data_IF_005547960350
#
_entry.id   IF_005547960350
#
_cell.length_a   1.000
_cell.length_b   1.000
_cell.length_c   1.000
_cell.angle_alpha   90.00
_cell.angle_beta   90.00
_cell.angle_gamma   90.00
#
_symmetry.space_group_name_H-M   'P 1'
#
loop_
_entity.id
_entity.type
_entity.pdbx_description
1 polymer ?
#
# COMPACT_ATOMS: atom_id res chain seq x y z
N UNK A 1 -11.13 -44.85 6.29
CA UNK A 1 -11.54 -43.99 5.10
C UNK A 1 -10.90 -42.08 5.23
N UNK A 2 -9.98 -42.02 5.29
CA UNK A 2 -9.49 -40.99 5.18
C UNK A 2 -7.99 -41.30 4.74
N UNK A 3 -8.22 -41.04 3.05
CA UNK A 3 -7.15 -40.77 1.57
C UNK A 3 -7.55 -40.75 0.59
N UNK A 4 -8.44 -39.88 0.42
CA UNK A 4 -8.88 -39.45 -0.72
C UNK A 4 -9.25 -37.87 -0.87
N UNK A 5 -8.82 -37.18 -0.09
CA UNK A 5 -8.82 -35.23 -0.14
C UNK A 5 -7.46 -34.76 -0.58
N UNK A 6 -6.32 -35.38 -0.88
CA UNK A 6 -4.72 -34.67 -0.54
C UNK A 6 -4.65 -34.51 -2.68
N UNK A 7 -5.57 -35.19 -3.20
CA UNK A 7 -5.10 -35.12 -4.74
C UNK A 7 -5.70 -33.77 -5.62
N UNK A 8 -6.53 -33.09 -4.83
CA UNK A 8 -7.15 -31.70 -5.50
C UNK A 8 -6.71 -30.75 -5.66
N UNK A 9 -5.92 -29.99 -4.99
CA UNK A 9 -4.86 -28.89 -4.37
C UNK A 9 -3.68 -28.96 -4.83
N UNK A 10 -3.74 -29.66 -5.81
CA UNK A 10 -1.87 -29.76 -6.84
C UNK A 10 -1.98 -29.45 -7.89
N UNK A 11 -3.32 -28.91 -8.78
CA UNK A 11 -3.65 -29.20 -10.38
C UNK A 11 -3.54 -27.46 -10.42
N UNK A 12 -4.12 -26.62 -9.41
CA UNK A 12 -4.60 -25.44 -10.01
C UNK A 12 -2.99 -24.06 -10.08
N UNK A 13 -1.72 -24.87 -9.84
CA UNK A 13 -0.64 -24.09 -10.05
C UNK A 13 0.20 -23.66 -11.24
N UNK A 14 0.11 -24.66 -11.81
CA UNK A 14 0.99 -25.02 -13.12
C UNK A 14 0.65 -24.70 -14.49
N UNK A 15 -0.52 -23.85 -14.50
CA UNK A 15 -1.04 -23.14 -15.94
C UNK A 15 -0.84 -21.42 -16.24
N UNK A 16 0.36 -20.81 -15.70
CA UNK A 16 0.53 -19.54 -16.02
C UNK A 16 1.89 -19.24 -16.59
N UNK A 17 2.44 -20.27 -16.99
CA UNK A 17 3.99 -20.04 -17.43
C UNK A 17 4.44 -20.59 -19.05
N UNK A 18 3.78 -20.18 -20.13
CA UNK A 18 4.21 -20.40 -21.66
C UNK A 18 3.82 -19.36 -22.08
N UNK A 19 4.31 -18.34 -23.00
CA UNK A 19 4.80 -18.15 -24.24
C UNK A 19 4.59 -16.91 -24.81
N UNK A 20 6.16 -16.08 -24.81
CA UNK A 20 6.24 -15.23 -25.75
C UNK A 20 7.09 -15.94 -26.53
N UNK A 21 7.23 -16.12 -27.87
CA UNK A 21 7.52 -16.41 -28.98
C UNK A 21 7.79 -15.29 -29.75
N UNK A 22 8.59 -14.64 -30.19
CA UNK A 22 9.51 -14.02 -31.22
C UNK A 22 9.17 -14.45 -32.28
N UNK A 23 8.13 -13.51 -33.36
CA UNK A 23 8.52 -13.31 -34.75
C UNK A 23 9.38 -12.30 -35.36
N UNK A 24 10.40 -12.83 -35.57
CA UNK A 24 11.12 -11.73 -36.47
C UNK A 24 10.52 -12.20 -38.24
N UNK A 25 10.65 -11.11 -38.84
CA UNK A 25 10.55 -11.49 -40.22
C UNK A 25 10.69 -10.28 -41.20
N UNK A 26 12.19 -9.84 -41.05
CA UNK A 26 13.17 -9.73 -42.84
C UNK A 26 12.51 -8.79 -43.69
N UNK A 27 13.19 -7.91 -44.07
CA UNK A 27 13.05 -6.54 -45.00
C UNK A 27 13.31 -7.86 -46.61
N UNK A 28 12.49 -7.03 -47.19
CA UNK A 28 13.27 -7.16 -48.77
C UNK A 28 12.61 -6.07 -49.51
N UNK A 29 13.84 -5.24 -50.23
CA UNK A 29 13.78 -4.34 -50.68
C UNK A 29 13.66 -5.19 -52.40
N UNK A 30 13.64 -4.89 -53.60
CA UNK A 30 14.01 -3.76 -54.57
C UNK A 30 13.08 -3.11 -55.38
N UNK A 31 14.24 -2.00 -56.30
CA UNK A 31 14.56 -2.26 -57.60
C UNK A 31 14.36 -0.84 -57.70
N UNK A 32 15.01 -0.31 -58.67
CA UNK A 32 15.31 0.78 -59.03
C UNK A 32 14.76 0.84 -60.67
N UNK A 33 14.77 1.89 -61.48
CA UNK A 33 14.79 2.45 -62.79
C UNK A 33 13.44 2.57 -63.73
N UNK A 34 13.71 3.40 -64.72
CA UNK A 34 14.99 4.86 -65.09
C UNK A 34 13.73 5.94 -65.65
N UNK A 35 15.24 6.60 -66.11
CA UNK A 35 14.76 8.21 -66.85
C UNK A 35 14.00 8.20 -67.96
N UNK A 36 13.44 9.26 -68.02
CA UNK A 36 13.60 9.74 -69.87
C UNK A 36 13.21 10.95 -69.60
N UNK A 37 14.12 11.42 -70.38
CA UNK A 37 14.31 12.84 -71.01
C UNK A 37 13.39 13.33 -71.96
N UNK A 38 12.45 13.95 -72.04
CA UNK A 38 12.18 14.66 -73.40
C UNK A 38 11.89 16.18 -73.60
N UNK A 39 12.91 17.05 -73.86
CA UNK A 39 13.12 18.42 -74.12
C UNK A 39 12.43 18.77 -75.31
N UNK A 40 11.25 19.79 -74.95
CA UNK A 40 11.44 20.55 -76.20
C UNK A 40 10.85 22.07 -75.89
N UNK A 41 11.47 22.85 -76.60
CA UNK A 41 11.69 24.16 -76.40
C UNK A 41 10.61 24.33 -77.46
N UNK A 42 9.86 25.97 -76.88
CA UNK A 42 9.03 27.06 -77.65
C UNK A 42 8.99 28.31 -77.11
N UNK A 43 9.05 29.11 -78.03
CA UNK A 43 9.40 30.57 -77.45
C UNK A 43 8.66 31.49 -77.22
N UNK A 44 8.26 32.39 -76.28
CA UNK A 44 7.45 33.58 -76.61
C UNK A 44 6.29 33.71 -76.63
N UNK A 45 5.68 34.65 -75.27
CA UNK A 45 4.55 35.62 -75.34
C UNK A 45 4.65 36.27 -74.34
N UNK A 46 5.37 37.84 -74.26
CA UNK A 46 5.59 38.23 -73.17
C UNK A 46 3.88 39.17 -72.56
N UNK A 47 3.36 39.16 -71.78
CA UNK A 47 2.11 39.64 -71.51
C UNK A 47 2.30 40.27 -69.75
N UNK A 48 2.47 41.84 -70.79
CA UNK A 48 2.55 42.45 -68.74
C UNK A 48 1.14 42.58 -68.55
N UNK A 49 0.78 41.78 -67.37
CA UNK A 49 -0.26 42.23 -66.54
C UNK A 49 -0.12 42.38 -65.08
N UNK A 50 0.18 43.93 -65.00
CA UNK A 50 -0.33 44.68 -63.58
C UNK A 50 -1.58 44.23 -62.94
N UNK A 51 -1.45 43.28 -62.18
CA UNK A 51 -2.19 42.72 -61.08
C UNK A 51 -1.69 43.60 -60.03
N UNK A 52 -2.15 44.48 -58.88
CA UNK A 52 -2.29 44.57 -57.46
C UNK A 52 -1.73 43.43 -56.73
N UNK A 53 -0.40 43.47 -56.25
CA UNK A 53 -0.18 42.47 -55.07
C UNK A 53 -1.44 42.60 -54.51
N UNK A 54 -2.74 41.86 -54.41
CA UNK A 54 -3.01 41.46 -52.94
C UNK A 54 -2.24 40.72 -52.01
N UNK A 55 -2.14 41.80 -50.92
CA UNK A 55 -0.94 40.85 -49.51
C UNK A 55 -2.10 39.67 -48.82
N UNK A 56 -1.13 38.56 -49.78
CA UNK A 56 -2.22 37.50 -48.73
C UNK A 56 -2.36 37.48 -47.78
N UNK A 57 -3.72 37.79 -47.22
CA UNK A 57 -4.02 37.78 -46.10
C UNK A 57 -3.23 36.32 -44.90
N UNK A 58 -2.56 36.67 -44.21
CA UNK A 58 -1.91 35.35 -43.26
C UNK A 58 -2.40 34.40 -43.08
N UNK A 59 -3.08 33.72 -43.82
CA UNK A 59 -3.59 32.26 -43.20
C UNK A 59 -3.84 32.13 -41.28
N UNK A 60 -4.92 32.58 -40.86
CA UNK A 60 -4.56 32.38 -39.13
C UNK A 60 -3.63 31.33 -39.12
N UNK A 61 -2.96 30.66 -38.53
CA UNK A 61 -2.28 29.25 -38.37
C UNK A 61 -2.96 28.88 -36.84
N UNK A 62 -4.45 28.23 -37.44
CA UNK A 62 -4.82 26.75 -35.99
C UNK A 62 -4.07 26.62 -35.50
N UNK A 63 -2.50 26.04 -35.83
CA UNK A 63 -1.44 25.29 -35.14
C UNK A 63 -1.55 26.64 -33.52
N UNK A 64 -1.57 28.00 -33.82
CA UNK A 64 -1.18 28.73 -32.76
C UNK A 64 -1.97 28.74 -31.49
N UNK A 65 -3.41 28.26 -31.89
CA UNK A 65 -4.34 27.89 -30.81
C UNK A 65 -4.25 26.32 -30.37
N UNK A 66 -3.76 25.38 -31.46
CA UNK A 66 -4.02 24.29 -30.86
C UNK A 66 -2.79 23.71 -29.88
N UNK A 67 -1.40 24.20 -30.06
CA UNK A 67 -0.45 23.82 -29.47
C UNK A 67 -0.61 23.81 -27.78
N UNK A 68 -1.33 25.04 -27.05
CA UNK A 68 -1.47 25.34 -25.58
C UNK A 68 -2.88 24.42 -25.27
N UNK A 69 -3.57 24.09 -26.02
CA UNK A 69 -4.97 22.79 -25.69
C UNK A 69 -3.91 21.94 -25.66
N UNK A 70 -3.28 21.77 -26.47
CA UNK A 70 -2.11 20.10 -26.27
C UNK A 70 -1.73 19.72 -25.20
N UNK A 71 -0.53 20.88 -24.91
CA UNK A 71 0.40 21.18 -23.92
C UNK A 71 -0.20 20.80 -22.55
N UNK A 72 -1.45 21.82 -22.38
CA UNK A 72 -2.63 21.58 -21.10
C UNK A 72 -3.28 20.15 -20.90
N UNK A 73 -3.67 19.55 -22.48
CA UNK A 73 -4.41 18.24 -22.11
C UNK A 73 -3.37 16.88 -22.33
N UNK A 74 -1.79 17.28 -22.10
CA UNK A 74 -0.79 16.14 -22.13
C UNK A 74 -0.19 16.36 -20.43
N UNK A 75 -0.27 17.38 -20.20
CA UNK A 75 0.10 18.09 -18.03
C UNK A 75 -0.86 17.28 -17.74
N UNK A 76 -2.17 17.52 -18.33
CA UNK A 76 -2.94 16.65 -16.79
C UNK A 76 -3.26 15.37 -16.72
N UNK A 77 -3.13 14.85 -18.35
CA UNK A 77 -3.08 13.75 -18.21
C UNK A 77 -1.99 12.87 -17.32
N UNK A 78 -0.62 13.42 -17.74
CA UNK A 78 0.25 12.74 -16.63
C UNK A 78 -0.19 13.27 -15.73
N UNK A 79 -0.41 14.36 -14.91
CA UNK A 79 -0.36 14.71 -13.41
C UNK A 79 -1.26 13.69 -12.91
N UNK A 80 -2.63 13.67 -13.15
CA UNK A 80 -3.34 12.53 -13.26
C UNK A 80 -3.18 11.29 -13.00
N UNK A 81 -2.13 10.84 -13.78
CA UNK A 81 -1.10 9.69 -13.83
C UNK A 81 -0.40 9.92 -12.92
N UNK A 82 0.28 10.21 -11.83
CA UNK A 82 0.92 10.59 -11.34
C UNK A 82 0.41 10.34 -10.05
N UNK A 83 -1.01 11.45 -10.01
CA UNK A 83 -1.59 11.56 -8.67
C UNK A 83 -2.63 10.18 -8.43
N UNK A 84 -2.85 9.06 -9.32
CA UNK A 84 -3.66 8.38 -9.12
C UNK A 84 -2.43 7.06 -8.90
N UNK A 85 -1.22 7.28 -9.10
CA UNK A 85 0.14 6.73 -8.33
C UNK A 85 0.51 6.57 -6.75
N UNK A 86 0.36 8.16 -6.73
CA UNK A 86 0.39 8.44 -5.36
C UNK A 86 -0.54 8.23 -4.32
N UNK A 87 -2.02 8.51 -4.47
CA UNK A 87 -3.21 7.99 -3.92
C UNK A 87 -2.96 6.54 -3.74
N UNK A 88 -2.83 5.65 -4.60
CA UNK A 88 -2.35 4.08 -4.54
C UNK A 88 -1.60 3.87 -3.29
N UNK A 89 -0.83 4.59 -3.29
CA UNK A 89 0.53 4.36 -2.26
C UNK A 89 0.47 4.73 -0.72
N UNK A 90 -0.52 5.84 -1.02
CA UNK A 90 -1.17 6.37 0.40
C UNK A 90 -2.25 5.31 0.98
N UNK A 91 -3.12 5.22 0.27
CA UNK A 91 -4.28 4.20 0.57
C UNK A 91 -3.50 2.50 0.57
N UNK A 92 -2.20 2.50 0.25
CA UNK A 92 -1.50 1.36 0.58
C UNK A 92 -0.77 1.27 2.06
N UNK A 93 -0.66 2.16 2.30
CA UNK A 93 0.44 2.53 3.36
C UNK A 93 -0.89 2.84 4.47
N UNK A 94 -1.72 3.51 4.26
CA UNK A 94 -2.81 3.53 5.46
C UNK A 94 -3.71 2.15 5.75
N UNK A 95 -4.03 1.26 4.82
CA UNK A 95 -3.87 -0.19 4.69
C UNK A 95 -2.93 -1.19 5.68
N UNK A 96 -1.90 -0.92 5.53
CA UNK A 96 -1.03 -1.79 6.46
C UNK A 96 -0.98 -1.18 7.75
N UNK A 97 -0.98 0.17 8.26
CA UNK A 97 -0.38 0.28 9.29
C UNK A 97 -2.08 0.27 10.25
N UNK A 98 -3.36 0.15 9.21
CA UNK A 98 -4.86 -0.18 10.10
C UNK A 98 -4.79 -1.88 10.07
N UNK A 99 -4.89 -2.31 9.44
CA UNK A 99 -4.52 -3.82 8.65
C UNK A 99 -3.56 -4.87 9.47
N UNK A 100 -2.10 -4.18 9.73
CA UNK A 100 -0.95 -5.09 10.34
C UNK A 100 -0.59 -4.03 11.48
N UNK A 101 -0.50 -2.88 11.64
CA UNK A 101 0.13 -2.57 13.05
C UNK A 101 -0.92 -2.22 14.04
N UNK A 102 -2.03 -2.01 13.81
CA UNK A 102 -3.23 -1.85 14.85
C UNK A 102 -3.99 -2.90 15.36
N UNK A 103 -3.89 -3.81 14.52
CA UNK A 103 -4.57 -5.14 14.85
C UNK A 103 -3.29 -6.23 15.71
N UNK A 104 -2.50 -6.17 14.73
CA UNK A 104 -1.43 -6.97 15.73
C UNK A 104 -0.69 -6.38 17.01
N UNK A 105 -0.81 -5.24 17.44
CA UNK A 105 -0.81 -3.90 18.58
C UNK A 105 -1.64 -4.89 19.41
N UNK A 106 -3.18 -4.53 19.16
CA UNK A 106 -4.18 -5.03 20.15
C UNK A 106 -4.04 -6.21 20.16
N UNK A 107 -3.82 -7.50 19.31
CA UNK A 107 -3.36 -8.90 19.79
C UNK A 107 -2.75 -9.15 20.69
N UNK A 108 -1.15 -8.10 20.30
CA UNK A 108 -0.47 -8.53 21.72
C UNK A 108 -0.83 -8.09 22.78
N UNK A 109 -1.84 -7.10 23.34
CA UNK A 109 -2.30 -6.69 24.40
C UNK A 109 -3.22 -7.39 25.28
N UNK A 110 -3.98 -8.21 24.25
CA UNK A 110 -4.82 -9.13 24.63
C UNK A 110 -3.74 -10.22 25.34
N UNK A 111 -2.83 -10.67 24.52
CA UNK A 111 -1.71 -12.04 24.57
C UNK A 111 -1.29 -11.35 25.82
N UNK A 112 -0.76 -10.42 26.32
CA UNK A 112 -0.49 -9.96 27.41
C UNK A 112 -1.51 -9.80 29.02
N UNK A 113 -2.75 -9.61 28.36
CA UNK A 113 -3.75 -9.36 29.79
C UNK A 113 -3.90 -10.72 30.14
N UNK A 114 -4.48 -11.93 28.44
CA UNK A 114 -4.52 -13.61 29.18
C UNK A 114 -3.22 -13.67 30.19
N UNK A 115 -2.01 -13.92 29.86
CA UNK A 115 -0.95 -14.07 30.99
C UNK A 115 -1.29 -13.82 31.91
N UNK A 116 -1.24 -12.26 32.38
CA UNK A 116 -1.51 -11.31 33.94
C UNK A 116 -2.93 -12.13 34.32
N UNK A 117 -3.88 -12.56 33.74
CA UNK A 117 -5.46 -13.20 34.00
C UNK A 117 -5.02 -14.31 34.58
N UNK A 118 -4.07 -15.49 33.88
CA UNK A 118 -3.83 -16.76 34.39
C UNK A 118 -2.68 -16.09 35.67
N UNK A 119 -2.25 -15.89 35.60
CA UNK A 119 -1.44 -15.15 36.68
C UNK A 119 -2.38 -14.84 38.03
N UNK A 120 -2.99 -14.14 38.01
CA UNK A 120 -3.88 -13.66 39.19
C UNK A 120 -4.84 -14.62 39.81
N UNK A 121 -5.28 -15.40 38.27
CA UNK A 121 -6.58 -17.07 38.76
C UNK A 121 -5.37 -17.77 39.96
N UNK A 122 -4.44 -17.72 39.17
CA UNK A 122 -3.63 -18.59 39.94
C UNK A 122 -3.10 -18.72 41.62
N UNK A 123 -2.65 -17.23 41.88
CA UNK A 123 -3.06 -16.54 43.01
C UNK A 123 -4.36 -16.61 43.89
N UNK A 124 -5.43 -16.46 43.39
CA UNK A 124 -6.71 -16.17 43.80
C UNK A 124 -6.95 -17.91 43.87
N UNK A 125 -6.62 -18.85 43.68
CA UNK A 125 -6.98 -20.61 43.70
C UNK A 125 -6.15 -20.60 44.98
N UNK A 126 -5.23 -20.04 45.46
CA UNK A 126 -4.10 -20.28 46.50
C UNK A 126 -4.87 -20.06 47.87
N UNK A 127 -5.36 -18.58 47.52
CA UNK A 127 -6.30 -18.11 48.96
C UNK A 127 -7.90 -18.28 48.95
N UNK A 128 -8.37 -18.81 47.59
CA UNK A 128 -9.84 -19.25 47.96
C UNK A 128 -9.68 -20.80 49.15
N UNK A 129 -10.76 -20.93 50.08
CA UNK A 129 -10.76 -21.65 50.83
C UNK A 129 -12.01 -22.73 50.64
N UNK A 130 -12.80 -23.05 49.40
CA UNK A 130 -13.88 -23.48 49.47
C UNK A 130 -13.47 -24.22 48.37
N UNK A 131 -14.07 -25.45 48.01
CA UNK A 131 -13.54 -26.31 47.26
C UNK A 131 -14.79 -25.87 45.69
N UNK A 132 -15.70 -25.24 45.83
CA UNK A 132 -16.52 -25.09 44.72
C UNK A 132 -15.65 -23.73 43.78
N UNK A 133 -15.19 -22.43 45.08
CA UNK A 133 -14.17 -21.43 44.46
C UNK A 133 -13.17 -21.71 43.81
N UNK A 134 -12.06 -22.89 44.10
CA UNK A 134 -11.69 -23.87 43.48
C UNK A 134 -11.56 -24.16 42.39
N UNK A 135 -13.26 -25.19 42.07
CA UNK A 135 -13.28 -25.52 40.77
C UNK A 135 -13.59 -24.46 39.82
N UNK A 136 -14.29 -23.48 40.04
CA UNK A 136 -14.85 -22.29 39.36
C UNK A 136 -13.19 -21.99 38.76
N UNK A 137 -12.61 -21.64 39.74
CA UNK A 137 -11.14 -20.65 39.05
C UNK A 137 -10.60 -21.70 38.43
N UNK A 138 -9.93 -23.18 38.74
CA UNK A 138 -9.60 -23.78 37.40
C UNK A 138 -10.29 -23.93 35.92
N UNK A 139 -11.70 -23.80 36.46
CA UNK A 139 -12.44 -23.86 34.62
C UNK A 139 -12.31 -22.97 34.02
N UNK A 140 -12.18 -21.19 34.80
CA UNK A 140 -11.99 -19.69 34.66
C UNK A 140 -10.33 -19.57 34.01
N UNK A 141 -9.03 -20.67 34.58
CA UNK A 141 -7.72 -20.89 34.19
C UNK A 141 -7.94 -21.38 32.99
N UNK A 142 -8.07 -22.70 32.25
CA UNK A 142 -8.67 -23.18 31.10
C UNK A 142 -9.16 -22.21 30.42
N UNK A 143 -10.24 -21.87 30.51
CA UNK A 143 -10.66 -20.86 29.48
C UNK A 143 -9.86 -19.63 28.81
N UNK A 144 -8.74 -19.10 29.71
CA UNK A 144 -7.61 -18.08 29.60
C UNK A 144 -6.77 -18.23 29.03
N UNK A 145 -6.28 -20.27 29.17
CA UNK A 145 -5.49 -20.85 28.62
C UNK A 145 -5.49 -21.15 26.81
N UNK A 146 -7.00 -21.45 26.79
CA UNK A 146 -7.54 -21.77 25.43
C UNK A 146 -7.43 -20.04 24.76
N UNK A 147 -7.79 -19.45 25.21
CA UNK A 147 -7.99 -17.91 24.86
C UNK A 147 -6.44 -17.52 24.41
N UNK A 148 -5.91 -17.68 25.13
CA UNK A 148 -4.26 -17.32 24.88
C UNK A 148 -3.26 -18.20 23.93
N UNK A 149 -4.06 -19.23 23.57
CA UNK A 149 -3.80 -20.70 22.99
C UNK A 149 -3.89 -20.04 21.32
N UNK A 150 -5.31 -19.70 21.37
CA UNK A 150 -5.76 -18.94 20.13
C UNK A 150 -5.19 -17.65 19.43
N UNK A 151 -5.18 -16.92 20.19
CA UNK A 151 -4.77 -15.80 19.96
C UNK A 151 -3.20 -15.71 19.93
N UNK A 152 -2.32 -16.41 20.15
CA UNK A 152 -0.94 -16.61 19.92
C UNK A 152 -0.88 -17.22 18.26
N UNK A 153 -2.04 -18.60 17.80
CA UNK A 153 -2.33 -18.88 16.84
C UNK A 153 -2.60 -17.82 15.81
N UNK A 154 -3.29 -16.67 15.98
CA UNK A 154 -3.90 -15.80 15.24
C UNK A 154 -3.00 -14.73 14.96
N UNK A 155 -2.22 -14.55 15.80
CA UNK A 155 -1.17 -13.69 15.66
C UNK A 155 0.24 -13.88 15.10
N UNK A 156 -0.11 -15.81 14.61
CA UNK A 156 1.39 -16.08 13.90
C UNK A 156 1.76 -15.14 12.45
N UNK A 157 0.62 -14.92 12.01
CA UNK A 157 0.48 -14.37 10.38
C UNK A 157 1.27 -12.77 10.60
N UNK A 158 0.96 -12.19 11.80
CA UNK A 158 2.01 -10.98 11.56
C UNK A 158 3.25 -11.13 12.29
N UNK A 159 3.70 -12.22 12.16
CA UNK A 159 5.11 -12.14 12.75
C UNK A 159 6.21 -12.36 11.45
N UNK A 160 6.87 -10.81 12.01
CA UNK A 160 8.18 -10.89 10.84
C UNK A 160 9.71 -11.55 10.94
N UNK A 161 10.03 -11.23 10.19
CA UNK A 161 11.28 -11.80 10.58
C UNK A 161 12.15 -11.31 11.47
N UNK A 162 12.07 -10.02 12.00
CA UNK A 162 12.86 -9.67 12.93
C UNK A 162 12.13 -9.86 14.68
N UNK A 163 10.56 -9.97 14.31
CA UNK A 163 9.65 -10.27 15.49
C UNK A 163 9.34 -11.78 15.56
N UNK A 164 10.63 -12.72 14.82
CA UNK A 164 9.98 -14.02 14.67
C UNK A 164 10.83 -14.54 16.32
N UNK A 165 12.15 -14.06 16.27
CA UNK A 165 12.91 -14.58 18.32
C UNK A 165 11.88 -14.22 19.40
N UNK A 166 10.94 -13.22 19.22
CA UNK A 166 10.10 -12.62 20.48
C UNK A 166 9.13 -13.37 20.36
N UNK A 167 8.26 -13.43 19.58
CA UNK A 167 7.31 -14.64 19.09
C UNK A 167 7.42 -16.14 19.93
N UNK A 168 8.41 -16.67 19.48
CA UNK A 168 8.84 -17.93 19.92
C UNK A 168 9.26 -17.77 20.95
N UNK A 169 9.90 -16.93 22.12
CA UNK A 169 9.80 -16.80 23.25
C UNK A 169 8.90 -16.81 24.10
N UNK A 170 7.24 -16.17 23.50
CA UNK A 170 6.52 -15.96 23.81
C UNK A 170 5.74 -17.65 23.96
N UNK A 171 5.51 -18.09 22.81
CA UNK A 171 5.23 -19.67 22.89
C UNK A 171 5.80 -20.80 24.02
N UNK A 172 7.50 -20.39 23.72
CA UNK A 172 7.80 -21.41 24.52
C UNK A 172 7.53 -21.47 26.56
N UNK A 173 7.41 -20.08 26.50
CA UNK A 173 7.54 -19.46 27.82
C UNK A 173 5.71 -19.56 28.47
N UNK A 174 4.39 -19.51 27.69
CA UNK A 174 3.46 -19.90 27.52
C UNK A 174 3.25 -21.27 27.91
N UNK A 175 3.86 -22.45 26.89
CA UNK A 175 3.93 -23.27 27.38
C UNK A 175 4.50 -24.19 28.81
N UNK A 176 5.31 -22.96 29.53
CA UNK A 176 5.81 -23.36 30.80
C UNK A 176 5.14 -22.53 31.75
N UNK A 177 4.56 -21.77 31.18
CA UNK A 177 3.30 -20.86 32.04
C UNK A 177 2.03 -21.71 32.49
N UNK A 178 1.36 -22.53 31.91
CA UNK A 178 0.25 -23.54 31.34
C UNK A 178 0.79 -24.48 32.53
N UNK A 179 2.00 -25.19 32.01
CA UNK A 179 2.26 -26.45 33.04
C UNK A 179 2.42 -26.02 34.21
N UNK A 180 3.34 -24.56 34.82
CA UNK A 180 3.40 -24.61 36.35
C UNK A 180 2.45 -23.86 36.89
N UNK A 181 1.17 -23.54 36.34
CA UNK A 181 -0.27 -23.41 36.84
C UNK A 181 -0.67 -24.25 37.08
N UNK A 182 -0.79 -25.57 36.34
CA UNK A 182 -1.34 -26.93 36.93
C UNK A 182 -0.71 -27.17 38.04
N UNK A 183 0.39 -27.04 38.39
CA UNK A 183 1.16 -27.36 39.31
C UNK A 183 0.98 -26.27 40.99
N UNK A 184 0.12 -25.65 40.08
CA UNK A 184 -0.17 -24.28 41.66
C UNK A 184 -1.43 -25.18 42.07
N UNK A 185 -2.38 -25.05 41.14
CA UNK A 185 -3.73 -25.79 41.32
C UNK A 185 -3.49 -26.93 42.23
N UNK A 186 -2.48 -27.87 41.63
CA UNK A 186 -2.28 -29.54 42.52
C UNK A 186 -1.77 -29.40 44.07
N UNK A 187 -0.94 -28.44 44.00
CA UNK A 187 -0.33 -28.40 45.60
C UNK A 187 -1.50 -27.38 46.66
N UNK A 188 -1.96 -26.24 46.27
CA UNK A 188 -3.52 -25.54 46.46
C UNK A 188 -4.43 -26.50 47.00
N UNK A 189 -4.80 -27.78 46.18
CA UNK A 189 -5.90 -28.67 46.30
C UNK A 189 -5.58 -29.26 47.35
N UNK A 190 -4.15 -29.51 47.43
CA UNK A 190 -3.58 -30.55 48.40
C UNK A 190 -3.03 -30.06 49.70
N UNK A 191 -3.54 -28.58 49.70
CA UNK A 191 -3.22 -27.85 51.03
C UNK A 191 -1.70 -27.52 51.19
N UNK A 192 -0.98 -27.40 50.44
CA UNK A 192 0.26 -27.17 50.02
C UNK A 192 0.41 -25.84 49.48
N UNK A 193 -0.17 -24.79 50.59
CA UNK A 193 -0.25 -23.44 50.02
C UNK A 193 0.86 -22.75 49.93
N UNK A 194 2.27 -23.09 50.73
CA UNK A 194 3.89 -22.58 50.88
C UNK A 194 4.32 -23.09 49.71
N UNK A 195 3.87 -24.21 48.73
CA UNK A 195 4.56 -24.32 47.67
C UNK A 195 4.14 -24.03 46.35
N UNK A 196 2.50 -23.78 46.49
CA UNK A 196 1.67 -23.28 45.68
C UNK A 196 1.97 -21.47 45.47
N UNK A 197 2.26 -21.16 46.72
CA UNK A 197 2.88 -19.88 46.67
C UNK A 197 4.23 -20.00 46.07
N UNK A 198 5.03 -20.29 46.28
CA UNK A 198 6.65 -20.31 46.05
C UNK A 198 6.93 -20.29 44.69
N UNK A 199 5.89 -21.11 43.37
CA UNK A 199 5.83 -21.93 42.55
C UNK A 199 5.33 -20.55 41.82
N UNK A 200 3.60 -19.81 42.13
CA UNK A 200 3.21 -18.29 41.41
C UNK A 200 3.46 -17.53 41.23
N UNK A 201 4.51 -17.34 42.73
CA UNK A 201 5.40 -15.92 42.63
C UNK A 201 6.89 -16.31 42.11
N UNK A 202 7.15 -17.33 41.75
CA UNK A 202 8.53 -18.00 41.26
C UNK A 202 9.07 -17.89 39.73
N UNK A 203 8.35 -19.16 39.13
CA UNK A 203 8.23 -19.56 38.24
C UNK A 203 7.00 -19.09 37.29
N UNK A 204 6.15 -18.73 37.76
CA UNK A 204 5.16 -18.15 36.82
C UNK A 204 5.19 -17.30 37.07
N UNK A 205 5.49 -16.08 37.63
CA UNK A 205 5.97 -14.78 37.50
C UNK A 205 7.15 -14.31 36.38
N UNK A 206 8.33 -15.32 36.57
CA UNK A 206 8.95 -15.54 35.59
C UNK A 206 8.77 -15.75 34.13
N UNK A 207 7.81 -16.90 33.94
CA UNK A 207 7.16 -16.43 32.54
C UNK A 207 6.18 -15.67 32.22
N UNK A 208 5.54 -14.68 33.07
CA UNK A 208 4.73 -13.86 32.60
C UNK A 208 6.02 -12.59 32.38
N UNK A 209 6.64 -12.52 33.24
CA UNK A 209 7.51 -11.32 32.89
C UNK A 209 8.29 -11.55 31.67
N UNK A 210 8.93 -12.92 31.07
CA UNK A 210 9.50 -13.17 29.87
C UNK A 210 8.49 -13.02 28.28
N UNK A 211 7.45 -13.10 28.72
CA UNK A 211 6.51 -13.14 27.88
C UNK A 211 5.83 -12.16 27.46
N UNK A 212 5.86 -10.45 28.31
CA UNK A 212 5.49 -9.43 28.75
C UNK A 212 6.97 -8.81 28.17
N UNK A 213 8.26 -9.23 28.48
CA UNK A 213 9.30 -8.26 27.63
C UNK A 213 9.10 -8.80 26.45
N UNK A 214 9.10 -10.28 25.78
CA UNK A 214 9.09 -10.06 24.63
C UNK A 214 7.88 -9.36 23.80
N UNK A 215 6.97 -8.87 23.98
CA UNK A 215 5.87 -8.40 23.83
C UNK A 215 6.18 -6.85 23.89
N UNK A 216 6.71 -6.43 24.85
CA UNK A 216 7.28 -5.32 24.64
C UNK A 216 8.27 -4.92 23.76
N UNK A 217 9.11 -5.68 23.31
CA UNK A 217 10.23 -5.45 22.21
C UNK A 217 9.58 -5.12 20.79
N UNK A 218 8.44 -6.74 20.70
CA UNK A 218 7.50 -6.33 19.19
C UNK A 218 6.80 -5.39 19.28
N UNK A 219 5.95 -4.93 20.07
CA UNK A 219 5.71 -3.34 20.09
C UNK A 219 6.34 -2.60 20.19
N UNK A 220 7.48 -2.36 20.73
CA UNK A 220 8.51 -1.33 19.67
C UNK A 220 8.97 -1.41 18.59
N UNK A 221 9.02 -2.50 17.94
CA UNK A 221 9.38 -2.61 16.46
C UNK A 221 8.02 -2.53 15.71
N UNK A 222 7.11 -2.97 15.92
CA UNK A 222 5.37 -2.44 15.21
C UNK A 222 5.68 -0.70 15.64
N UNK A 223 5.76 -0.19 16.52
CA UNK A 223 5.57 1.23 16.46
C UNK A 223 7.14 1.68 15.89
N UNK A 224 7.89 1.00 15.71
CA UNK A 224 9.42 1.81 14.62
C UNK A 224 8.48 1.74 13.32
N UNK A 225 8.40 0.80 12.93
CA UNK A 225 7.71 0.30 11.41
C UNK A 225 6.72 1.53 11.22
N UNK A 226 5.87 1.52 12.01
CA UNK A 226 4.73 2.30 11.77
C UNK A 226 4.73 4.08 11.84
N UNK A 227 5.95 4.46 12.43
CA UNK A 227 6.10 5.54 11.99
C UNK A 227 7.04 5.67 11.00
N UNK A 228 7.35 4.88 10.48
CA UNK A 228 8.10 4.81 9.13
C UNK A 228 7.15 5.05 7.98
N UNK A 229 6.05 4.51 8.00
CA UNK A 229 5.35 4.34 7.59
C UNK A 229 4.38 5.60 7.23
N UNK A 230 4.34 6.23 8.05
CA UNK A 230 3.53 7.14 8.51
C UNK A 230 4.91 8.18 7.92
N UNK A 231 5.82 8.84 7.92
CA UNK A 231 6.46 10.02 7.06
C UNK A 231 6.81 9.62 6.08
N UNK A 232 7.10 8.19 5.46
CA UNK A 232 6.64 7.93 3.82
C UNK A 232 5.02 8.53 3.35
N UNK A 233 4.06 8.38 4.06
CA UNK A 233 3.15 8.66 3.66
C UNK A 233 2.92 10.22 3.52
N UNK A 234 3.98 10.91 4.91
CA UNK A 234 3.78 12.18 4.89
C UNK A 234 4.26 12.90 3.65
N UNK A 235 5.40 12.43 3.20
CA UNK A 235 6.30 12.84 2.39
C UNK A 235 5.59 12.69 0.88
N UNK A 236 4.83 11.31 0.44
CA UNK A 236 4.11 10.95 -0.49
C UNK A 236 2.59 12.06 -0.50
N UNK A 237 2.17 12.35 0.40
CA UNK A 237 1.02 13.66 0.66
C UNK A 237 1.19 14.45 0.03
N UNK A 238 2.75 15.26 0.57
CA UNK A 238 3.42 16.54 0.27
C UNK A 238 4.20 16.76 -1.04
N UNK A 239 4.16 15.71 -1.57
CA UNK A 239 4.60 15.80 -3.08
C UNK A 239 3.65 15.27 -3.87
N UNK A 240 2.42 15.00 -3.46
CA UNK A 240 1.22 14.93 -4.37
C UNK A 240 0.48 16.61 -4.23
N UNK A 241 0.73 17.33 -3.25
CA UNK A 241 -0.05 18.42 -3.31
C UNK A 241 1.31 19.63 -3.96
N UNK A 242 2.56 19.46 -3.71
CA UNK A 242 3.29 19.87 -4.95
C UNK A 242 3.03 20.17 -5.63
N UNK A 243 2.88 19.17 -6.26
CA UNK A 243 2.61 18.22 -7.62
C UNK A 243 1.28 19.07 -8.44
N UNK A 244 0.47 18.81 -7.71
CA UNK A 244 -1.19 19.34 -8.12
C UNK A 244 -1.07 20.77 -8.19
N UNK A 245 -0.73 21.54 -7.10
CA UNK A 245 -0.52 22.81 -7.46
C UNK A 245 0.39 23.25 -8.59
N UNK A 246 1.35 22.61 -8.43
CA UNK A 246 1.81 23.03 -10.10
C UNK A 246 1.31 23.14 -11.09
N UNK A 247 0.71 22.15 -11.29
CA UNK A 247 -0.39 21.47 -12.37
C UNK A 247 -1.53 22.79 -12.36
N UNK A 248 -2.19 22.98 -11.26
CA UNK A 248 -3.01 24.09 -11.85
C UNK A 248 -2.66 25.29 -11.71
N UNK A 249 -1.00 25.77 -11.20
CA UNK A 249 -0.42 27.11 -12.22
C UNK A 249 -0.31 26.94 -13.38
N UNK A 250 0.44 26.06 -13.81
CA UNK A 250 1.05 25.38 -15.57
C UNK A 250 -0.50 25.92 -15.75
N UNK A 251 -1.61 25.33 -15.68
CA UNK A 251 -2.84 25.16 -16.49
C UNK A 251 -3.86 26.60 -16.44
N UNK A 252 -3.75 27.58 -15.47
CA UNK A 252 -4.04 28.77 -15.62
C UNK A 252 -3.36 29.80 -16.16
N UNK A 253 -1.98 29.37 -16.08
CA UNK A 253 -0.95 30.64 -17.38
C UNK A 253 -1.72 29.80 -18.72
N UNK A 254 -1.64 28.56 -18.92
CA UNK A 254 -1.70 28.19 -20.42
C UNK A 254 -3.48 28.68 -21.14
N UNK A 255 -4.10 28.55 -19.66
CA UNK A 255 -5.59 29.21 -20.01
C UNK A 255 -5.23 30.90 -20.44
N UNK A 256 -4.97 31.74 -19.58
CA UNK A 256 -4.42 32.70 -20.14
C UNK A 256 -4.08 33.08 -21.18
N UNK A 257 -3.25 32.30 -21.67
CA UNK A 257 -1.94 32.15 -23.19
C UNK A 257 -3.47 31.80 -24.18
N UNK A 258 -3.99 31.22 -24.16
CA UNK A 258 -5.40 30.83 -24.90
C UNK A 258 -6.22 32.42 -25.37
N UNK A 259 -6.59 32.56 -24.38
CA UNK A 259 -7.59 33.83 -24.12
C UNK A 259 -6.91 35.00 -24.65
N UNK A 260 -5.62 35.07 -24.28
CA UNK A 260 -4.81 36.40 -25.22
C UNK A 260 -4.73 36.08 -26.90
N UNK A 261 -4.35 34.99 -26.82
CA UNK A 261 -4.27 34.45 -28.10
C UNK A 261 -5.26 34.68 -29.38
N UNK A 262 -7.21 34.06 -28.58
CA UNK A 262 -7.82 34.59 -29.12
C UNK A 262 -8.28 35.91 -29.39
N UNK A 263 -8.71 36.65 -28.47
CA UNK A 263 -8.55 38.10 -28.14
C UNK A 263 -7.48 38.44 -29.55
N UNK A 264 -6.12 38.55 -29.37
CA UNK A 264 -5.39 39.33 -30.10
C UNK A 264 -5.51 38.87 -32.00
N UNK A 265 -5.75 37.51 -32.32
CA UNK A 265 -5.60 37.02 -33.60
C UNK A 265 -7.13 36.92 -33.98
N UNK A 266 -8.11 36.61 -32.94
CA UNK A 266 -9.17 36.51 -33.97
C UNK A 266 -10.35 37.56 -33.72
N UNK A 267 -10.63 38.16 -32.37
CA UNK A 267 -11.39 39.40 -31.80
C UNK A 267 -11.22 40.87 -32.50
N UNK A 268 -9.79 40.98 -32.17
CA UNK A 268 -8.89 42.43 -32.41
C UNK A 268 -9.49 42.76 -34.55
N UNK A 269 -8.78 41.55 -35.05
CA UNK A 269 -9.28 41.80 -37.02
C UNK A 269 -10.69 41.82 -37.07
N UNK A 270 -11.33 40.84 -36.75
CA UNK A 270 -12.98 41.17 -36.72
C UNK A 270 -13.60 42.56 -36.25
N UNK A 271 -13.37 42.93 -35.26
CA UNK A 271 -13.59 44.38 -35.15
C UNK A 271 -13.33 45.37 -35.83
N UNK A 272 -11.69 45.45 -36.40
CA UNK A 272 -11.38 46.07 -37.65
C UNK A 272 -11.89 46.15 -38.32
N UNK A 273 -12.28 45.01 -39.16
CA UNK A 273 -13.19 44.44 -40.34
C UNK A 273 -14.58 45.13 -40.72
N UNK A 274 -14.85 45.11 -39.03
CA UNK A 274 -16.65 45.54 -39.13
C UNK A 274 -16.06 47.55 -39.03
N UNK A 275 -15.66 47.97 -38.56
CA UNK A 275 -15.59 49.31 -38.64
C UNK A 275 -15.60 49.87 -39.92
N UNK A 276 -14.63 49.40 -41.21
CA UNK A 276 -13.91 50.14 -42.53
C UNK A 276 -15.31 49.38 -43.29
N UNK A 277 -16.61 49.04 -43.20
CA UNK A 277 -18.19 48.69 -43.43
C UNK A 277 -19.22 49.65 -42.92
#
# INVERSE_FOLDING_TARGET
NMKLDSKKSKAAVKNSAVKQKKVKAKATNPAKAPKVKKTLNTKKAQKVNNKPKVKGKKKLSTKLILIPVFVVGFVSVISSGLSLKNLSKVNDAASQIVDTSMVGTEMLNDIEMETVNIHTLALAHIISTDLSSMIDIVSEVRNHEEKLKQLLDDYNPYVTLETKRNYRIICENYTSLVKECGNVMAYSAAGKNEEAYKTANGSIAKYSNNIEKAISSMREHVNSVTQEERKSLESTYRASVVTCTFTIAISIIALLFVVFAVVTMVIKPLLRTQKEI
#
